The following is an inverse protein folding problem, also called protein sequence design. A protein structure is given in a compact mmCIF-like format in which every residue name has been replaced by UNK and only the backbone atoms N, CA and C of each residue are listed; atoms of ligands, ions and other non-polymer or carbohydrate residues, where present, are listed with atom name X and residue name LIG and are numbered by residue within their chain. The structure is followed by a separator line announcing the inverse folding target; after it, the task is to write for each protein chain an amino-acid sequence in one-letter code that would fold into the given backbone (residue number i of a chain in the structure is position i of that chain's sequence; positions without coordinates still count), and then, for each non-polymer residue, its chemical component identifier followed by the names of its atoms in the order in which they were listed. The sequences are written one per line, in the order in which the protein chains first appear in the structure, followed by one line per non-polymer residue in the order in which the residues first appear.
data_IF_985129951152
#
_entry.id   IF_985129951152
#
_cell.length_a   1.000
_cell.length_b   1.000
_cell.length_c   1.000
_cell.angle_alpha   90.00
_cell.angle_beta   90.00
_cell.angle_gamma   90.00
#
_symmetry.space_group_name_H-M   'P 1'
#
loop_
_entity.id
_entity.type
_entity.pdbx_description
1 polymer ?
#
# COMPACT_ATOMS: atom_id res chain seq x y z
N UNK A 1 -24.81 30.69 11.72
CA UNK A 1 -24.21 30.37 10.36
C UNK A 1 -25.23 29.31 9.80
N UNK A 2 -25.45 29.77 8.53
CA UNK A 2 -26.68 28.77 7.37
C UNK A 2 -25.58 28.01 6.95
N UNK A 3 -25.53 27.00 6.95
CA UNK A 3 -24.82 26.06 6.01
C UNK A 3 -25.78 25.50 5.55
N UNK A 4 -25.29 26.05 3.96
CA UNK A 4 -25.91 25.18 2.66
C UNK A 4 -25.94 24.30 2.33
N UNK A 5 -25.13 23.05 3.05
CA UNK A 5 -25.00 21.47 2.83
C UNK A 5 -26.01 20.80 1.55
N UNK A 6 -25.65 20.71 0.47
CA UNK A 6 -26.92 19.78 -0.17
C UNK A 6 -25.77 18.33 -0.08
N UNK A 7 -26.16 17.40 0.40
CA UNK A 7 -25.63 15.88 0.29
C UNK A 7 -26.28 15.12 -0.65
N UNK A 8 -25.28 14.26 -1.71
CA UNK A 8 -26.07 12.96 -2.18
C UNK A 8 -26.85 12.47 -1.56
N UNK A 9 -27.62 11.37 -1.71
CA UNK A 9 -28.51 10.34 -1.08
C UNK A 9 -27.64 9.43 -0.12
N UNK A 10 -26.80 8.62 -0.53
CA UNK A 10 -25.29 8.39 0.16
C UNK A 10 -24.74 9.24 0.75
N UNK A 11 -24.56 10.25 0.94
CA UNK A 11 -23.57 10.99 1.85
C UNK A 11 -24.97 11.16 2.98
N UNK A 12 -26.23 11.49 2.65
CA UNK A 12 -27.31 12.12 3.83
C UNK A 12 -27.44 10.60 4.20
N UNK A 13 -27.60 9.76 3.93
CA UNK A 13 -27.60 8.04 4.76
C UNK A 13 -26.18 7.82 5.48
N UNK A 14 -25.15 8.31 5.19
CA UNK A 14 -23.73 8.58 5.76
C UNK A 14 -23.97 9.48 7.16
N UNK A 15 -24.69 10.76 6.76
CA UNK A 15 -25.01 11.53 7.88
C UNK A 15 -25.64 10.91 8.77
N UNK A 16 -26.78 10.42 8.51
CA UNK A 16 -27.28 9.71 9.85
C UNK A 16 -27.36 8.87 10.53
N UNK A 17 -26.08 7.92 9.86
CA UNK A 17 -25.30 6.76 10.60
C UNK A 17 -24.71 7.65 11.95
N UNK A 18 -24.15 8.57 11.19
CA UNK A 18 -23.45 9.45 12.10
C UNK A 18 -23.91 10.51 13.60
N UNK A 19 -25.35 10.80 13.28
CA UNK A 19 -26.06 11.17 14.12
C UNK A 19 -27.02 9.86 15.28
N UNK A 20 -26.88 9.08 14.67
CA UNK A 20 -28.08 7.84 15.22
C UNK A 20 -27.17 7.26 16.94
N UNK A 21 -27.80 6.55 17.22
CA UNK A 21 -27.31 6.17 18.97
C UNK A 21 -26.45 4.72 18.84
N UNK A 22 -26.68 3.96 17.55
CA UNK A 22 -26.12 2.65 17.86
C UNK A 22 -24.74 2.46 16.73
N UNK A 23 -24.73 3.10 15.78
CA UNK A 23 -23.43 2.94 14.76
C UNK A 23 -22.36 3.62 15.46
N UNK A 24 -21.19 3.21 15.44
CA UNK A 24 -20.03 3.73 16.08
C UNK A 24 -18.47 3.24 14.63
N UNK A 25 -19.19 2.53 13.85
CA UNK A 25 -18.13 2.38 12.81
C UNK A 25 -18.90 2.71 10.91
N UNK A 26 -18.31 3.47 10.59
CA UNK A 26 -18.96 3.38 9.52
C UNK A 26 -17.99 3.72 8.36
N UNK A 27 -18.03 2.87 7.27
CA UNK A 27 -17.20 2.49 6.29
C UNK A 27 -18.18 2.96 5.29
N UNK A 28 -17.99 4.21 4.44
CA UNK A 28 -18.34 4.78 3.37
C UNK A 28 -17.18 4.64 1.98
N UNK A 29 -18.02 3.12 1.48
CA UNK A 29 -16.97 2.75 0.23
C UNK A 29 -17.19 2.66 -0.97
N UNK A 30 -16.61 2.49 -1.90
CA UNK A 30 -17.09 1.99 -3.22
C UNK A 30 -15.91 3.08 -4.61
N UNK A 31 -16.80 3.31 -5.71
CA UNK A 31 -16.11 4.21 -6.76
C UNK A 31 -14.86 5.72 -6.13
N UNK A 32 -14.18 5.36 -7.09
CA UNK A 32 -13.38 6.96 -7.25
C UNK A 32 -14.60 7.79 -7.46
N UNK A 33 -13.90 8.88 -7.20
CA UNK A 33 -15.30 10.42 -7.07
C UNK A 33 -16.78 10.02 -6.53
N UNK A 34 -16.81 9.33 -5.84
CA UNK A 34 -18.43 8.98 -5.01
C UNK A 34 -18.14 9.87 -3.94
N UNK A 35 -17.32 11.23 -3.57
CA UNK A 35 -17.81 12.48 -2.77
C UNK A 35 -17.68 11.78 -1.31
N UNK A 36 -16.70 10.70 -1.23
CA UNK A 36 -16.28 10.23 0.17
C UNK A 36 -14.87 11.05 0.69
N UNK A 37 -14.48 11.11 0.44
CA UNK A 37 -13.36 12.32 1.13
C UNK A 37 -13.97 13.61 1.59
N UNK A 38 -14.53 14.31 0.75
CA UNK A 38 -15.38 15.58 0.83
C UNK A 38 -16.33 15.43 1.94
N UNK A 39 -17.31 14.53 1.59
CA UNK A 39 -18.12 14.06 3.15
C UNK A 39 -17.24 13.91 4.36
N UNK A 40 -16.43 13.39 4.55
CA UNK A 40 -15.78 13.15 6.00
C UNK A 40 -14.84 14.20 6.12
N UNK A 41 -14.69 15.22 5.22
CA UNK A 41 -14.20 16.65 5.65
C UNK A 41 -15.49 17.77 6.13
N UNK A 42 -16.55 17.83 5.19
CA UNK A 42 -17.76 18.69 5.92
C UNK A 42 -18.23 17.60 7.13
N UNK A 43 -18.24 16.54 7.23
CA UNK A 43 -18.26 16.17 8.62
C UNK A 43 -17.63 16.71 10.05
N UNK A 44 -16.18 16.40 9.58
CA UNK A 44 -15.48 16.98 10.41
C UNK A 44 -15.33 18.33 10.79
N UNK A 45 -15.79 19.51 9.48
CA UNK A 45 -15.72 20.85 9.79
C UNK A 45 -17.40 20.94 10.28
N UNK A 46 -17.93 20.70 10.36
CA UNK A 46 -19.25 20.55 10.77
C UNK A 46 -19.35 20.44 12.47
N UNK A 47 -18.68 18.92 13.09
CA UNK A 47 -18.45 18.67 14.20
C UNK A 47 -17.58 20.00 15.05
N UNK A 48 -16.45 20.26 14.42
CA UNK A 48 -15.73 21.94 14.91
C UNK A 48 -16.59 22.66 15.08
N UNK A 49 -17.55 23.14 14.13
CA UNK A 49 -18.43 24.16 14.09
C UNK A 49 -19.64 24.20 15.54
N UNK A 50 -19.84 23.39 15.77
CA UNK A 50 -21.36 22.90 16.44
C UNK A 50 -20.68 22.25 17.68
N UNK A 51 -19.59 21.86 18.03
CA UNK A 51 -18.90 21.23 19.43
C UNK A 51 -18.29 22.41 19.76
N UNK A 52 -18.01 23.31 20.30
CA UNK A 52 -16.49 23.79 20.73
C UNK A 52 -15.82 23.25 21.89
N UNK A 53 -14.60 23.62 21.52
CA UNK A 53 -13.27 22.89 22.33
C UNK A 53 -13.27 21.33 22.28
N UNK A 54 -14.18 20.81 21.20
CA UNK A 54 -13.45 19.29 21.07
C UNK A 54 -12.60 19.69 19.93
N UNK A 55 -11.98 17.75 20.20
CA UNK A 55 -10.76 17.42 19.34
C UNK A 55 -11.27 16.63 18.33
N UNK A 56 -11.04 15.87 16.80
CA UNK A 56 -11.74 15.63 15.73
C UNK A 56 -9.86 15.12 15.21
N UNK A 57 -9.73 13.88 14.96
CA UNK A 57 -8.88 13.17 14.17
C UNK A 57 -9.34 13.32 12.47
N UNK A 58 -8.25 13.67 11.69
CA UNK A 58 -8.02 13.59 10.41
C UNK A 58 -6.97 12.35 9.82
N UNK A 59 -7.23 11.24 9.58
CA UNK A 59 -6.42 10.33 9.30
C UNK A 59 -6.08 9.72 8.23
N UNK A 60 -4.98 9.29 7.61
CA UNK A 60 -4.88 8.34 6.30
C UNK A 60 -3.32 7.80 6.87
N UNK A 61 -2.95 6.66 5.90
CA UNK A 61 -1.65 6.08 5.66
C UNK A 61 -0.57 6.69 6.17
N UNK A 62 -0.06 8.12 5.29
CA UNK A 62 0.99 8.53 4.94
C UNK A 62 0.40 9.93 4.86
N UNK A 63 0.82 11.11 6.02
CA UNK A 63 0.57 12.43 6.74
C UNK A 63 0.55 13.14 5.47
N UNK A 64 1.96 13.26 4.50
CA UNK A 64 2.17 13.56 3.17
C UNK A 64 1.08 13.80 2.53
N UNK A 65 0.60 13.05 2.43
CA UNK A 65 -0.44 12.58 1.33
C UNK A 65 -1.80 12.98 1.45
N UNK A 66 -1.99 12.94 2.92
CA UNK A 66 -3.39 13.41 3.34
C UNK A 66 -2.96 14.78 3.80
N UNK A 67 -2.01 15.53 3.43
CA UNK A 67 -1.82 16.78 3.57
C UNK A 67 -2.03 17.50 1.94
N UNK A 68 -1.87 16.46 0.73
CA UNK A 68 -1.22 16.44 -0.55
C UNK A 68 -3.21 16.44 -1.24
N UNK A 69 -4.02 15.63 -0.36
CA UNK A 69 -5.38 15.35 -0.71
C UNK A 69 -6.49 15.60 0.00
N UNK A 70 -6.78 15.28 1.06
CA UNK A 70 -7.52 15.27 1.84
C UNK A 70 -7.70 16.18 2.94
N UNK A 71 -7.34 16.76 3.22
CA UNK A 71 -6.94 18.35 3.68
C UNK A 71 -6.90 19.32 2.76
N UNK A 72 -6.70 19.43 1.04
CA UNK A 72 -7.41 19.98 0.22
C UNK A 72 -8.44 19.73 -0.18
N UNK A 73 -9.06 18.53 -0.28
CA UNK A 73 -11.25 18.42 0.06
C UNK A 73 -11.40 18.93 1.16
N UNK A 74 -10.68 19.13 2.37
CA UNK A 74 -11.43 19.80 3.61
C UNK A 74 -11.13 21.56 3.64
N UNK A 75 -9.94 22.39 2.87
CA UNK A 75 -10.46 23.53 2.50
C UNK A 75 -11.10 23.83 1.20
N UNK A 76 -11.53 22.90 -0.02
CA UNK A 76 -12.32 22.87 -0.22
C UNK A 76 -14.01 23.26 0.33
N UNK A 77 -13.95 22.23 1.23
CA UNK A 77 -15.46 22.50 1.90
C UNK A 77 -15.55 23.68 2.62
N UNK A 78 -14.48 24.30 3.36
CA UNK A 78 -14.41 25.60 4.15
C UNK A 78 -14.86 26.54 2.90
N UNK A 79 -14.13 26.57 1.94
CA UNK A 79 -14.50 27.65 0.74
C UNK A 79 -15.92 27.31 0.53
N UNK A 80 -16.94 26.37 0.59
CA UNK A 80 -17.94 26.65 -0.14
C UNK A 80 -19.19 26.45 0.76
N UNK A 81 -19.05 26.43 2.09
CA UNK A 81 -19.31 26.74 3.63
C UNK A 81 -18.92 28.25 3.98
N UNK A 82 -18.19 28.76 3.34
CA UNK A 82 -17.75 29.73 3.10
C UNK A 82 -17.35 30.24 4.90
N UNK A 83 -16.30 29.40 5.27
CA UNK A 83 -15.98 29.27 6.40
C UNK A 83 -14.00 30.29 6.16
N UNK A 84 -13.73 30.85 6.60
CA UNK A 84 -12.46 31.66 6.27
C UNK A 84 -11.28 31.83 6.57
N UNK A 85 -10.64 31.18 6.67
CA UNK A 85 -9.01 31.04 6.86
C UNK A 85 -8.59 32.12 7.52
N UNK A 86 -7.96 32.32 8.90
CA UNK A 86 -7.28 33.67 9.77
C UNK A 86 -8.93 34.12 10.74
N UNK A 87 -9.76 33.66 10.39
CA UNK A 87 -10.85 34.34 11.05
C UNK A 87 -11.67 33.05 11.47
N UNK A 88 -12.12 32.21 11.13
CA UNK A 88 -13.07 31.33 11.88
C UNK A 88 -11.66 30.02 12.37
N UNK A 89 -11.17 29.49 11.42
CA UNK A 89 -9.68 28.58 11.78
C UNK A 89 -8.26 28.99 10.97
N UNK A 90 -7.68 28.64 11.85
CA UNK A 90 -5.60 28.52 11.26
C UNK A 90 -5.44 26.96 11.08
N UNK A 91 -4.25 26.96 10.15
CA UNK A 91 -3.81 25.65 10.25
C UNK A 91 -2.35 26.13 10.20
N UNK A 92 -2.09 25.28 11.62
CA UNK A 92 -0.72 25.33 12.11
C UNK A 92 -0.14 24.03 11.40
N UNK A 93 0.97 24.17 9.78
CA UNK A 93 1.41 23.37 9.62
C UNK A 93 2.85 22.50 10.04
N UNK A 94 3.66 22.92 11.02
CA UNK A 94 4.17 22.74 11.74
C UNK A 94 3.65 21.44 13.11
N UNK A 95 2.85 22.17 13.58
CA UNK A 95 2.04 20.94 14.65
C UNK A 95 0.79 20.12 14.03
N UNK A 96 0.53 20.46 12.70
CA UNK A 96 -0.55 19.47 11.76
C UNK A 96 -1.95 19.37 12.22
N UNK A 97 -2.24 20.58 13.27
CA UNK A 97 -3.62 20.83 13.56
C UNK A 97 -4.56 22.06 12.81
N UNK A 98 -5.57 21.66 12.83
CA UNK A 98 -6.42 23.02 12.00
C UNK A 98 -7.19 23.37 13.82
N UNK A 99 -6.89 24.89 13.87
CA UNK A 99 -7.23 25.55 15.43
C UNK A 99 -8.52 26.16 15.04
N UNK A 100 -9.74 26.05 15.54
CA UNK A 100 -10.99 26.97 15.37
C UNK A 100 -11.29 28.39 16.48
N UNK A 101 -12.05 29.22 16.02
CA UNK A 101 -11.87 30.46 17.16
C UNK A 101 -12.78 29.63 18.49
N UNK A 102 -13.61 29.04 18.24
CA UNK A 102 -14.27 28.26 19.32
C UNK A 102 -13.31 27.42 19.86
N UNK A 103 -12.26 27.08 19.73
CA UNK A 103 -11.62 26.25 20.38
C UNK A 103 -11.30 24.80 19.85
N UNK A 104 -12.17 24.44 19.28
CA UNK A 104 -12.39 23.02 18.62
C UNK A 104 -10.97 22.66 17.68
N UNK A 105 -10.62 21.53 17.32
CA UNK A 105 -9.06 21.38 16.68
C UNK A 105 -9.44 19.94 16.49
N UNK A 106 -8.88 19.89 14.46
CA UNK A 106 -8.76 18.91 13.72
C UNK A 106 -7.32 18.79 14.22
N UNK A 107 -6.58 17.47 14.48
CA UNK A 107 -5.63 16.45 14.25
C UNK A 107 -5.25 16.01 13.50
N UNK A 108 -4.50 16.25 12.36
CA UNK A 108 -4.18 15.12 11.04
C UNK A 108 -2.66 14.22 11.42
N UNK A 109 -3.06 12.92 11.40
CA UNK A 109 -2.24 12.03 12.19
C UNK A 109 -2.20 11.20 10.87
N UNK A 110 -0.89 10.39 10.69
CA UNK A 110 -0.63 9.69 9.62
C UNK A 110 -1.24 8.01 10.79
N UNK A 111 -0.90 7.38 9.90
CA UNK A 111 -2.04 5.83 10.53
C UNK A 111 -0.92 4.57 10.04
N UNK A 112 0.45 5.13 9.22
CA UNK A 112 1.18 3.88 9.20
C UNK A 112 1.62 3.66 10.16
N UNK A 113 1.77 1.81 9.99
CA UNK A 113 2.51 0.70 10.95
C UNK A 113 3.86 1.06 10.35
N UNK A 114 4.35 2.10 11.28
CA UNK A 114 6.34 2.31 11.38
C UNK A 114 6.88 0.86 12.21
N UNK A 115 7.58 0.28 11.30
CA UNK A 115 8.49 -0.57 12.33
C UNK A 115 9.07 -0.02 13.79
N UNK A 116 9.03 0.68 13.94
CA UNK A 116 9.58 1.43 15.12
C UNK A 116 8.36 2.38 15.74
N UNK A 117 7.50 1.64 15.69
CA UNK A 117 5.98 1.84 16.56
C UNK A 117 4.96 0.62 16.00
N UNK A 118 5.30 -0.16 16.08
CA UNK A 118 4.40 -1.15 15.45
C UNK A 118 3.24 -1.11 16.58
N UNK A 119 3.01 -0.86 17.43
CA UNK A 119 1.79 -0.77 18.45
C UNK A 119 0.94 0.75 18.39
N UNK A 120 1.27 1.43 17.70
CA UNK A 120 0.79 2.84 17.37
C UNK A 120 0.79 3.66 18.47
N UNK A 121 1.94 3.64 19.49
CA UNK A 121 2.17 3.94 20.79
C UNK A 121 2.24 5.34 20.89
N UNK A 122 2.47 5.99 19.81
CA UNK A 122 2.42 7.56 19.76
C UNK A 122 1.31 7.80 19.22
N UNK A 123 0.37 7.04 19.19
CA UNK A 123 -1.02 7.88 18.96
C UNK A 123 -1.98 7.40 20.41
N UNK A 124 -1.17 6.91 21.69
CA UNK A 124 -1.79 5.91 22.73
C UNK A 124 -2.18 7.57 23.69
N UNK A 125 -1.64 8.72 23.49
CA UNK A 125 -1.71 9.61 24.52
C UNK A 125 -3.13 10.56 23.72
N UNK A 126 -3.58 10.37 22.49
CA UNK A 126 -4.57 11.25 21.74
C UNK A 126 -6.28 11.05 22.62
N UNK A 127 -6.67 11.77 22.98
CA UNK A 127 -8.36 12.19 23.35
C UNK A 127 -9.07 12.78 22.51
N UNK A 128 -9.62 12.25 21.64
CA UNK A 128 -10.59 12.91 20.45
C UNK A 128 -12.26 12.65 21.09
N UNK A 129 -12.84 13.19 20.16
CA UNK A 129 -14.19 13.52 19.88
C UNK A 129 -14.79 12.52 18.83
N UNK A 130 -14.04 12.08 17.78
CA UNK A 130 -14.25 11.31 16.46
C UNK A 130 -13.14 11.27 15.92
N UNK A 131 -13.35 10.41 14.85
CA UNK A 131 -12.04 10.57 13.68
C UNK A 131 -12.64 10.19 12.53
N UNK A 132 -12.18 10.88 11.27
CA UNK A 132 -12.64 10.31 10.16
C UNK A 132 -10.83 9.94 9.39
N UNK A 133 -11.23 8.34 8.88
CA UNK A 133 -10.07 8.14 8.66
C UNK A 133 -10.35 8.13 6.81
N UNK A 134 -9.75 9.03 5.92
CA UNK A 134 -9.57 8.63 4.47
C UNK A 134 -8.51 7.53 3.65
N UNK A 135 -9.22 6.97 2.87
CA UNK A 135 -8.23 5.39 2.12
C UNK A 135 -8.10 4.61 3.15
N UNK A 136 -8.71 4.08 3.86
CA UNK A 136 -8.65 3.67 5.27
C UNK A 136 -8.29 1.85 4.91
N UNK A 137 -8.35 1.48 3.52
CA UNK A 137 -7.92 0.35 3.02
C UNK A 137 -6.42 0.53 2.75
N UNK A 138 -5.51 1.55 3.46
CA UNK A 138 -4.56 1.64 3.26
C UNK A 138 -3.63 1.80 4.96
N UNK A 139 -4.27 1.89 5.81
CA UNK A 139 -4.39 1.17 6.96
C UNK A 139 -4.40 0.30 7.95
N UNK A 140 -3.76 -0.32 8.56
CA UNK A 140 -3.94 -1.58 9.43
C UNK A 140 -5.40 -1.50 10.03
N UNK A 141 -5.80 -2.57 10.51
CA UNK A 141 -7.44 -2.71 11.15
C UNK A 141 -6.44 -2.25 12.22
N UNK A 142 -5.57 -2.65 13.12
CA UNK A 142 -4.78 -2.26 14.30
C UNK A 142 -4.91 -0.84 14.72
N UNK A 143 -4.20 0.03 13.79
CA UNK A 143 -4.58 1.42 13.33
C UNK A 143 -5.78 1.78 13.67
N UNK A 144 -6.95 1.60 12.73
CA UNK A 144 -8.22 1.74 12.87
C UNK A 144 -9.01 1.52 14.51
N UNK A 145 -8.68 0.38 15.27
CA UNK A 145 -8.88 -0.25 16.43
C UNK A 145 -7.96 0.78 17.61
N UNK A 146 -7.00 1.23 17.37
CA UNK A 146 -6.51 2.35 18.23
C UNK A 146 -6.80 3.67 18.27
N UNK A 147 -7.23 3.89 17.06
CA UNK A 147 -8.05 5.01 17.15
C UNK A 147 -9.05 5.47 17.40
N UNK A 148 -9.77 4.55 17.16
CA UNK A 148 -11.53 4.06 17.60
C UNK A 148 -11.31 4.04 19.54
N UNK A 149 -9.97 3.17 19.57
CA UNK A 149 -10.12 3.53 21.62
C UNK A 149 -9.75 5.05 21.92
N UNK A 150 -9.84 5.64 21.16
CA UNK A 150 -8.96 7.15 21.80
C UNK A 150 -10.31 8.14 21.54
N UNK A 151 -11.56 7.75 21.01
CA UNK A 151 -13.01 8.48 20.97
C UNK A 151 -13.12 8.53 22.33
N UNK A 152 -12.91 9.57 23.19
CA UNK A 152 -13.24 9.73 24.66
C UNK A 152 -13.39 11.44 25.00
N UNK A 153 -13.10 12.26 24.57
CA UNK A 153 -12.81 13.66 24.50
C UNK A 153 -14.18 13.94 24.63
N UNK A 154 -14.66 14.94 25.74
CA UNK A 154 -15.71 15.83 25.67
C UNK A 154 -17.06 14.45 25.31
N UNK A 155 -16.90 13.45 25.22
CA UNK A 155 -18.36 13.16 24.98
C UNK A 155 -19.46 13.40 25.70
N UNK A 156 -19.68 13.45 26.67
CA UNK A 156 -20.32 13.12 27.77
C UNK A 156 -20.94 14.99 27.83
N UNK A 157 -20.43 15.95 27.53
CA UNK A 157 -20.15 17.28 28.03
C UNK A 157 -21.71 17.48 26.29
N UNK A 158 -20.87 17.19 25.27
CA UNK A 158 -22.06 17.44 24.17
C UNK A 158 -23.19 16.40 23.99
N UNK A 159 -23.19 15.44 24.92
CA UNK A 159 -24.14 13.57 24.52
C UNK A 159 -23.70 13.32 23.00
N UNK A 160 -22.57 13.20 22.82
CA UNK A 160 -21.67 12.47 21.47
C UNK A 160 -21.63 10.60 22.06
N UNK A 161 -21.98 10.31 20.75
CA UNK A 161 -21.34 8.74 20.56
C UNK A 161 -20.39 8.59 19.76
N UNK A 162 -19.09 7.85 20.15
CA UNK A 162 -18.12 7.73 19.77
C UNK A 162 -18.22 7.14 17.95
N UNK A 163 -17.91 8.25 17.40
CA UNK A 163 -18.05 7.55 15.42
C UNK A 163 -16.77 7.68 15.17
N UNK A 164 -16.31 6.87 14.18
CA UNK A 164 -15.29 6.77 13.14
C UNK A 164 -15.92 6.68 11.78
N UNK A 165 -15.82 7.56 10.92
CA UNK A 165 -16.13 7.71 9.66
C UNK A 165 -15.03 6.99 9.11
N UNK A 166 -14.99 6.44 8.00
CA UNK A 166 -13.74 5.62 7.01
C UNK A 166 -14.72 5.90 5.99
N UNK A 167 -13.51 6.01 4.75
CA UNK A 167 -13.49 6.23 3.56
C UNK A 167 -12.53 5.27 2.62
N UNK A 168 -12.77 4.44 1.69
CA UNK A 168 -12.09 3.77 0.80
C UNK A 168 -12.58 3.22 -0.17
N UNK A 169 -11.64 2.84 -1.29
CA UNK A 169 -12.18 2.07 -2.63
C UNK A 169 -12.02 0.63 -2.14
N UNK A 170 -13.03 -0.12 -3.58
CA UNK A 170 -12.63 -1.86 -3.04
C UNK A 170 -11.27 -1.89 -2.58
N UNK A 171 -11.21 -2.63 -1.87
CA UNK A 171 -9.95 -3.51 -1.49
C UNK A 171 -10.15 -4.91 -0.84
N UNK A 172 -9.48 -6.20 -1.61
CA UNK A 172 -9.61 -7.58 -0.72
C UNK A 172 -8.73 -7.82 0.48
N UNK A 173 -8.37 -7.01 1.46
CA UNK A 173 -8.19 -6.59 2.92
C UNK A 173 -8.76 -6.93 3.74
N UNK A 174 -9.02 -6.19 5.19
CA UNK A 174 -9.44 -6.15 6.29
C UNK A 174 -11.33 -5.41 6.41
N UNK A 175 -10.75 -4.21 5.32
CA UNK A 175 -12.36 -3.80 4.77
C UNK A 175 -13.05 -4.13 4.15
N UNK A 176 -12.87 -5.06 3.36
CA UNK A 176 -13.60 -6.38 2.62
C UNK A 176 -14.73 -7.31 3.38
N UNK A 177 -14.11 -7.48 4.79
CA UNK A 177 -15.01 -7.97 5.76
C UNK A 177 -15.94 -7.17 5.90
N UNK A 178 -16.23 -5.80 5.91
CA UNK A 178 -17.25 -4.72 6.24
C UNK A 178 -17.93 -5.14 5.22
N UNK A 179 -18.06 -5.28 3.83
CA UNK A 179 -18.61 -5.29 2.59
C UNK A 179 -19.28 -6.51 2.43
N UNK A 180 -18.50 -7.73 2.94
CA UNK A 180 -18.86 -9.24 2.84
C UNK A 180 -20.35 -9.54 3.94
N UNK A 181 -19.96 -8.96 4.96
CA UNK A 181 -20.93 -9.20 6.57
C UNK A 181 -22.22 -8.11 5.59
N UNK A 182 -22.16 -7.16 5.48
CA UNK A 182 -22.88 -6.17 4.94
C UNK A 182 -23.74 -6.81 3.76
N UNK A 183 -23.68 -7.68 2.72
CA UNK A 183 -23.89 -7.76 1.88
C UNK A 183 -24.49 -9.50 2.01
N UNK A 184 -24.12 -9.83 3.22
CA UNK A 184 -24.76 -11.37 3.55
C UNK A 184 -25.93 -10.95 4.38
N UNK A 185 -25.78 -9.27 4.93
CA UNK A 185 -26.85 -9.55 5.91
C UNK A 185 -26.69 -9.45 7.68
N UNK A 186 -25.58 -9.76 7.94
CA UNK A 186 -24.58 -10.02 8.90
C UNK A 186 -23.77 -8.92 9.51
N UNK A 187 -23.34 -7.94 8.89
CA UNK A 187 -23.03 -6.98 9.66
C UNK A 187 -23.97 -6.00 11.01
N UNK A 188 -22.52 -6.50 12.60
CA UNK A 188 -22.38 -6.18 14.04
C UNK A 188 -23.54 -4.60 13.85
N UNK A 189 -24.04 -4.84 14.81
CA UNK A 189 -25.47 -3.54 14.91
C UNK A 189 -24.34 -2.28 14.85
N UNK A 190 -23.61 -2.13 15.99
CA UNK A 190 -22.00 -1.34 15.81
C UNK A 190 -21.53 -0.93 14.65
N UNK A 191 -21.69 -1.30 13.41
CA UNK A 191 -20.92 -1.24 12.24
C UNK A 191 -21.69 -0.81 11.49
N UNK A 192 -21.18 0.13 10.30
CA UNK A 192 -22.47 0.34 8.99
C UNK A 192 -21.25 0.64 7.73
N UNK A 193 -22.18 -0.13 6.78
CA UNK A 193 -21.59 -0.05 5.30
C UNK A 193 -22.42 0.74 4.29
N UNK A 194 -21.95 2.11 3.83
CA UNK A 194 -22.66 2.50 2.43
C UNK A 194 -21.72 2.35 1.03
N UNK A 195 -22.31 1.72 0.19
CA UNK A 195 -21.30 1.88 -1.50
C UNK A 195 -21.93 2.97 -1.63
N UNK A 196 -20.89 3.78 -2.21
CA UNK A 196 -20.88 4.83 -3.11
C UNK A 196 -20.45 4.12 -4.45
N UNK A 197 -21.45 4.85 -5.58
CA UNK A 197 -20.55 4.66 -6.91
C UNK A 197 -20.65 5.93 -7.57
N UNK A 198 -19.85 5.88 -8.59
CA UNK A 198 -19.30 7.60 -9.12
C UNK A 198 -20.86 8.20 -9.64
N UNK A 199 -22.20 7.36 -10.13
CA UNK A 199 -22.88 7.75 -10.76
C UNK A 199 -23.37 8.88 -9.62
N UNK A 200 -23.60 8.25 -8.08
CA UNK A 200 -24.21 9.02 -6.95
C UNK A 200 -23.96 10.13 -6.79
N UNK A 201 -22.81 10.75 -7.56
CA UNK A 201 -21.82 12.09 -7.43
C UNK A 201 -22.21 12.91 -8.41
N UNK A 202 -23.54 13.90 -8.74
CA UNK A 202 -23.64 14.56 -9.75
C UNK A 202 -22.82 15.72 -10.11
N UNK A 203 -21.62 15.83 -9.67
CA UNK A 203 -20.55 17.03 -9.62
C UNK A 203 -19.27 16.32 -10.54
N UNK A 204 -19.40 15.29 -11.08
CA UNK A 204 -18.10 14.36 -11.70
C UNK A 204 -18.53 14.61 -13.06
N UNK A 205 -17.73 15.21 -13.29
CA UNK A 205 -17.63 15.53 -15.22
C UNK A 205 -17.35 14.11 -16.13
N UNK A 206 -17.64 13.75 -16.80
CA UNK A 206 -18.13 12.68 -18.03
C UNK A 206 -16.35 12.78 -18.23
N UNK A 207 -15.52 14.21 -18.26
CA UNK A 207 -14.31 13.38 -18.59
C UNK A 207 -13.45 12.80 -18.11
N UNK A 208 -13.82 12.74 -16.37
CA UNK A 208 -13.09 12.06 -15.27
C UNK A 208 -13.69 10.52 -15.14
N UNK A 209 -14.86 10.12 -15.94
CA UNK A 209 -15.81 8.85 -16.10
C UNK A 209 -14.72 8.07 -17.07
N UNK A 210 -14.25 8.77 -18.50
CA UNK A 210 -13.68 8.59 -19.46
C UNK A 210 -12.10 8.39 -19.08
N UNK A 211 -10.94 8.97 -18.19
CA UNK A 211 -10.26 8.23 -17.60
C UNK A 211 -10.09 7.16 -16.76
N UNK A 212 -11.16 7.04 -15.95
CA UNK A 212 -11.25 5.71 -15.01
C UNK A 212 -11.94 4.66 -16.51
N UNK A 213 -12.19 4.87 -17.19
CA UNK A 213 -12.45 3.52 -18.04
C UNK A 213 -11.60 2.95 -19.24
N UNK A 214 -10.41 3.91 -19.38
CA UNK A 214 -8.97 3.78 -19.61
C UNK A 214 -7.80 2.74 -19.12
N UNK A 215 -8.22 2.51 -17.93
CA UNK A 215 -7.45 1.75 -16.66
C UNK A 215 -7.53 0.61 -17.37
N UNK A 216 -6.57 -0.71 -16.38
CA UNK A 216 -6.68 -1.69 -16.39
C UNK A 216 -8.60 -2.77 -15.78
N UNK A 217 -8.56 -3.43 -16.32
CA UNK A 217 -9.57 -3.93 -16.04
C UNK A 217 -10.09 -4.26 -14.51
N UNK A 218 -8.80 -4.94 -13.34
CA UNK A 218 -9.41 -5.12 -12.22
C UNK A 218 -9.35 -3.15 -11.62
N UNK A 219 -8.53 -2.26 -11.96
CA UNK A 219 -8.24 -0.80 -12.13
C UNK A 219 -10.26 -0.40 -11.72
N UNK A 220 -10.43 -0.20 -13.17
CA UNK A 220 -11.64 -0.27 -13.57
C UNK A 220 -13.11 -0.74 -12.84
N UNK A 221 -12.85 -2.31 -12.73
CA UNK A 221 -13.92 -3.05 -11.49
C UNK A 221 -13.83 -2.19 -10.27
N UNK A 222 -12.83 -1.50 -9.50
CA UNK A 222 -12.25 -1.08 -8.58
C UNK A 222 -13.13 0.79 -8.53
N UNK A 223 -12.35 1.17 -9.43
CA UNK A 223 -12.58 2.68 -9.30
C UNK A 223 -13.52 3.02 -9.64
N UNK A 224 -14.33 2.55 -11.00
CA UNK A 224 -15.29 3.39 -12.09
C UNK A 224 -16.78 2.78 -11.56
N UNK A 225 -16.60 0.98 -11.38
CA UNK A 225 -17.79 0.63 -11.09
C UNK A 225 -17.78 0.19 -9.59
N UNK A 226 -16.68 0.75 -8.14
CA UNK A 226 -16.89 0.30 -7.21
C UNK A 226 -17.60 -0.98 -6.84
N UNK A 227 -16.81 -2.11 -7.76
CA UNK A 227 -17.05 -3.61 -7.60
C UNK A 227 -16.10 -4.14 -6.54
N UNK A 228 -17.05 -4.77 -5.58
CA UNK A 228 -16.19 -5.39 -4.30
C UNK A 228 -15.78 -6.67 -4.40
N UNK A 229 -16.53 -7.48 -5.09
CA UNK A 229 -16.36 -8.83 -6.09
C UNK A 229 -15.24 -8.56 -7.02
N UNK A 230 -14.63 -7.83 -7.38
CA UNK A 230 -13.83 -7.46 -8.54
C UNK A 230 -12.81 -8.79 -8.62
N UNK A 231 -12.30 -9.38 -10.00
CA UNK A 231 -11.90 -10.86 -10.43
C UNK A 231 -10.07 -10.06 -9.95
N UNK A 232 -9.32 -10.29 -9.47
CA UNK A 232 -8.25 -10.47 -9.49
C UNK A 232 -7.35 -11.06 -10.48
N UNK A 233 -8.04 -11.93 -11.62
CA UNK A 233 -7.85 -12.57 -12.76
C UNK A 233 -6.98 -13.87 -12.59
N UNK A 234 -6.95 -14.80 -12.80
CA UNK A 234 -6.83 -16.26 -12.87
C UNK A 234 -5.36 -16.22 -12.97
N UNK A 235 -4.90 -15.05 -13.56
CA UNK A 235 -3.28 -14.79 -14.23
C UNK A 235 -2.67 -13.93 -12.96
N UNK A 236 -2.79 -13.77 -11.84
CA UNK A 236 -2.65 -13.38 -10.64
C UNK A 236 -1.31 -14.30 -10.22
N UNK A 237 0.05 -13.90 -9.83
CA UNK A 237 0.93 -14.49 -9.29
C UNK A 237 1.40 -14.07 -8.16
N UNK A 238 1.11 -12.99 -7.37
CA UNK A 238 1.27 -12.51 -6.34
C UNK A 238 -0.11 -12.28 -5.69
N UNK A 239 -0.41 -12.80 -4.15
CA UNK A 239 -1.68 -11.88 -3.29
C UNK A 239 -1.61 -10.61 -3.05
N UNK A 240 -2.35 -9.79 -3.37
CA UNK A 240 -1.81 -8.13 -3.25
C UNK A 240 -1.75 -8.12 -1.56
N UNK A 241 -2.55 -8.45 -0.36
CA UNK A 241 -1.90 -8.92 0.70
C UNK A 241 -0.79 -9.13 1.59
N UNK A 242 -0.42 -10.30 0.66
CA UNK A 242 0.77 -10.50 0.92
C UNK A 242 1.77 -9.60 0.39
N UNK A 243 2.09 -8.47 -0.68
CA UNK A 243 2.34 -7.73 -0.80
C UNK A 243 2.57 -6.48 -0.06
N UNK A 244 1.63 -6.36 0.36
CA UNK A 244 1.23 -5.21 1.52
C UNK A 244 1.63 -5.58 3.38
N UNK A 245 2.11 -7.02 3.07
CA UNK A 245 2.69 -7.81 4.30
C UNK A 245 4.28 -7.71 4.49
N UNK A 246 4.97 -7.48 2.93
CA UNK A 246 5.99 -7.71 2.75
C UNK A 246 7.05 -6.74 4.07
N UNK A 247 6.10 -5.53 4.54
CA UNK A 247 7.35 -4.77 5.44
C UNK A 247 7.36 -4.69 7.06
N UNK A 248 6.33 -5.99 7.04
CA UNK A 248 6.08 -5.86 8.28
C UNK A 248 5.61 -7.76 8.78
N UNK A 249 5.54 -8.45 7.61
CA UNK A 249 6.14 -10.23 8.58
C UNK A 249 7.15 -10.54 9.24
N UNK A 250 6.79 -11.18 10.16
CA UNK A 250 7.90 -12.24 10.86
C UNK A 250 8.09 -13.49 10.25
N UNK A 251 9.38 -13.44 9.82
CA UNK A 251 10.36 -13.99 9.37
C UNK A 251 11.10 -15.10 10.13
N UNK A 252 11.79 -16.39 10.39
CA UNK A 252 12.93 -16.70 11.15
C UNK A 252 14.24 -16.49 10.44
N UNK A 253 14.37 -15.92 11.98
CA UNK A 253 15.85 -15.37 11.74
C UNK A 253 17.24 -16.41 10.77
N UNK A 254 17.60 -16.34 10.41
CA UNK A 254 18.74 -17.11 9.51
C UNK A 254 19.97 -15.93 9.81
N UNK A 255 21.09 -16.49 9.89
CA UNK A 255 22.30 -15.91 9.71
C UNK A 255 23.00 -15.86 8.01
N UNK A 256 22.88 -16.62 7.12
CA UNK A 256 22.92 -16.80 6.16
C UNK A 256 23.02 -15.16 5.15
N UNK A 257 24.17 -14.35 5.20
CA UNK A 257 23.66 -13.60 3.84
C UNK A 257 23.88 -14.28 2.60
N UNK A 258 23.07 -12.90 1.88
CA UNK A 258 23.46 -12.89 0.07
C UNK A 258 23.32 -11.54 -0.18
N UNK A 259 23.69 -11.43 -1.46
CA UNK A 259 23.22 -10.32 -2.41
C UNK A 259 22.85 -10.67 -3.83
N UNK A 260 22.09 -10.04 -4.30
CA UNK A 260 21.53 -9.99 -5.82
C UNK A 260 20.80 -8.90 -6.21
N UNK A 261 21.76 -8.98 -7.64
CA UNK A 261 22.37 -7.59 -7.89
C UNK A 261 21.97 -7.54 -9.49
N UNK A 262 20.84 -6.74 -9.79
CA UNK A 262 19.89 -6.42 -11.20
C UNK A 262 20.94 -5.60 -11.20
N UNK A 263 22.10 -5.50 -12.58
CA UNK A 263 23.02 -4.45 -13.08
C UNK A 263 22.92 -3.79 -14.41
N UNK A 264 22.37 -2.75 -14.27
CA UNK A 264 22.32 -1.36 -15.58
C UNK A 264 23.49 -0.59 -15.15
N UNK A 265 23.77 0.03 -16.65
CA UNK A 265 25.18 0.67 -16.47
C UNK A 265 24.84 1.92 -17.32
N UNK A 266 24.49 1.98 -18.22
CA UNK A 266 23.31 3.38 -18.90
C UNK A 266 22.30 2.96 -19.85
N UNK A 267 21.37 3.67 -19.46
CA UNK A 267 20.06 3.52 -19.94
C UNK A 267 18.77 4.43 -18.85
N UNK A 268 17.87 3.70 -18.98
CA UNK A 268 16.52 4.54 -18.56
C UNK A 268 16.72 3.09 -16.84
N UNK A 269 17.08 2.18 -17.30
CA UNK A 269 17.17 0.73 -16.04
C UNK A 269 18.61 1.01 -14.79
N UNK A 270 17.59 1.13 -13.79
CA UNK A 270 17.85 1.52 -12.22
C UNK A 270 18.99 -0.07 -11.95
N UNK A 271 19.82 0.52 -11.35
CA UNK A 271 20.75 -0.41 -10.63
C UNK A 271 20.25 -0.73 -9.33
N UNK A 272 20.31 -2.19 -9.10
CA UNK A 272 19.64 -2.41 -7.87
C UNK A 272 19.97 -3.81 -7.09
N UNK A 273 20.22 -3.08 -6.28
CA UNK A 273 21.35 -3.93 -4.80
C UNK A 273 20.58 -4.69 -3.64
N UNK A 274 20.32 -5.62 -3.58
CA UNK A 274 19.45 -6.58 -2.63
C UNK A 274 20.16 -6.93 -1.62
N UNK A 275 20.94 -6.14 -0.01
CA UNK A 275 21.41 -7.75 0.47
C UNK A 275 20.46 -8.45 1.59
N UNK A 276 20.45 -9.81 1.47
CA UNK A 276 19.69 -10.45 2.59
C UNK A 276 20.32 -10.82 3.60
N UNK A 277 19.77 -11.27 4.90
CA UNK A 277 19.80 -12.19 5.70
C UNK A 277 18.80 -13.28 5.51
N UNK A 278 19.38 -14.65 4.94
CA UNK A 278 18.05 -15.53 5.08
C UNK A 278 16.85 -15.26 3.85
N UNK A 279 15.82 -15.11 4.30
CA UNK A 279 14.77 -14.03 3.85
C UNK A 279 14.53 -12.69 3.91
N UNK A 280 15.20 -11.99 4.87
CA UNK A 280 14.95 -11.01 5.08
C UNK A 280 15.86 -9.96 4.07
N UNK A 281 15.09 -9.12 3.67
CA UNK A 281 16.15 -7.79 3.14
C UNK A 281 16.17 -7.00 4.18
N UNK A 282 17.62 -6.36 3.84
CA UNK A 282 18.07 -5.63 5.00
C UNK A 282 18.26 -4.70 4.20
N UNK A 283 18.47 -4.42 3.51
CA UNK A 283 19.06 -2.97 2.49
C UNK A 283 18.90 -3.00 1.11
N UNK A 284 18.55 -1.75 0.75
CA UNK A 284 18.40 -1.96 -0.65
C UNK A 284 19.23 -1.13 -1.15
N UNK A 285 20.14 -0.94 -2.17
CA UNK A 285 20.88 0.34 -2.75
C UNK A 285 20.84 0.39 -4.03
N UNK A 286 20.53 1.74 -4.76
CA UNK A 286 19.77 1.50 -5.91
C UNK A 286 20.91 2.93 -6.35
N UNK A 287 21.06 3.07 -8.00
CA UNK A 287 21.61 3.84 -8.79
C UNK A 287 21.13 4.45 -9.87
N UNK A 288 20.85 5.50 -10.36
CA UNK A 288 20.31 5.65 -11.56
C UNK A 288 21.66 5.31 -12.64
N UNK A 289 22.97 5.72 -12.51
CA UNK A 289 23.67 5.41 -13.47
C UNK A 289 25.06 5.34 -12.57
N UNK A 290 25.69 4.24 -13.19
CA UNK A 290 27.11 3.48 -12.53
C UNK A 290 27.96 2.72 -13.64
N UNK A 291 29.47 3.42 -13.51
CA UNK A 291 29.82 2.47 -14.08
C UNK A 291 30.60 0.78 -13.96
N UNK A 292 30.58 0.10 -14.97
CA UNK A 292 30.98 -1.54 -14.22
C UNK A 292 31.84 -1.82 -13.25
N UNK A 293 33.33 -0.77 -13.03
CA UNK A 293 34.04 -0.83 -12.05
C UNK A 293 33.68 -0.23 -10.62
N UNK A 294 32.95 0.78 -10.83
CA UNK A 294 31.92 1.35 -9.39
C UNK A 294 30.86 0.28 -8.90
N UNK A 295 30.42 -0.62 -9.68
CA UNK A 295 29.45 -1.53 -9.46
C UNK A 295 29.83 -2.58 -8.90
N UNK A 296 31.33 -3.19 -9.41
CA UNK A 296 32.29 -4.10 -9.02
C UNK A 296 32.91 -4.08 -7.40
N UNK A 297 33.59 -2.83 -7.57
CA UNK A 297 33.86 -2.15 -6.07
C UNK A 297 32.54 -1.91 -5.57
N UNK A 298 31.29 -1.70 -5.63
CA UNK A 298 30.35 -1.95 -4.62
C UNK A 298 30.15 -2.50 -3.89
N UNK A 299 29.87 -3.92 -5.17
CA UNK A 299 29.49 -5.56 -4.45
C UNK A 299 30.93 -5.95 -3.69
N UNK A 300 31.84 -5.72 -4.32
CA UNK A 300 33.18 -6.03 -3.31
C UNK A 300 33.25 -5.63 -1.63
N UNK A 301 33.03 -3.95 -1.52
CA UNK A 301 32.04 -3.47 -0.46
C UNK A 301 31.70 -4.70 0.48
N UNK A 302 30.71 -4.66 -0.41
CA UNK A 302 29.67 -4.91 0.40
C UNK A 302 29.67 -6.65 1.10
N UNK A 303 29.89 -6.89 0.08
CA UNK A 303 30.55 -8.51 -0.25
C UNK A 303 31.42 -8.63 2.03
N UNK A 304 32.78 -7.86 1.67
CA UNK A 304 33.37 -7.74 2.75
C UNK A 304 33.09 -7.22 3.85
N UNK A 305 32.48 -6.00 4.08
CA UNK A 305 31.56 -5.44 5.02
C UNK A 305 30.93 -6.09 5.97
N UNK A 306 30.08 -7.16 5.29
CA UNK A 306 28.76 -8.14 5.47
C UNK A 306 29.63 -9.84 5.84
N UNK A 307 30.53 -10.09 5.37
CA UNK A 307 31.26 -11.46 5.21
C UNK A 307 30.38 -12.24 4.44
N UNK A 308 30.17 -11.66 3.16
CA UNK A 308 28.82 -12.96 2.40
C UNK A 308 30.47 -13.41 1.18
N UNK A 309 29.61 -14.41 1.73
CA UNK A 309 30.65 -15.28 0.69
C UNK A 309 30.33 -15.35 -0.78
N UNK A 310 31.63 -15.38 -2.16
CA UNK A 310 30.90 -14.73 -3.48
C UNK A 310 30.33 -16.13 -4.06
N UNK A 311 29.77 -16.65 -3.03
CA UNK A 311 28.89 -18.03 -3.92
C UNK A 311 27.28 -17.64 -3.65
N UNK A 312 27.36 -16.63 -2.48
CA UNK A 312 26.17 -16.17 -2.22
C UNK A 312 25.67 -14.86 -2.54
N UNK A 313 26.51 -14.67 -3.76
CA UNK A 313 26.08 -13.41 -4.80
C UNK A 313 25.13 -13.78 -6.20
N UNK A 314 24.17 -13.50 -6.28
CA UNK A 314 24.02 -13.14 -7.70
C UNK A 314 24.12 -12.54 -8.34
N UNK A 315 24.99 -12.48 -9.98
CA UNK A 315 24.72 -11.29 -10.52
C UNK A 315 23.86 -11.57 -11.93
N UNK A 316 22.83 -10.40 -12.41
CA UNK A 316 22.36 -10.33 -13.71
C UNK A 316 23.29 -10.40 -14.61
N UNK A 317 23.43 -11.69 -15.66
CA UNK A 317 24.27 -11.79 -16.71
C UNK A 317 24.22 -11.62 -18.43
N UNK A 318 22.86 -10.92 -18.18
CA UNK A 318 22.30 -10.72 -19.26
C UNK A 318 22.99 -9.07 -19.73
N UNK A 319 23.53 -8.98 -21.24
CA UNK A 319 24.47 -7.79 -21.57
C UNK A 319 25.40 -7.93 -20.60
N UNK A 320 25.29 -6.61 -20.44
CA UNK A 320 26.81 -5.50 -19.17
C UNK A 320 27.44 -6.64 -18.01
N UNK A 321 26.25 -7.22 -17.24
CA UNK A 321 26.43 -8.16 -16.44
C UNK A 321 26.97 -9.23 -16.27
N UNK A 322 27.27 -9.87 -17.53
CA UNK A 322 28.38 -10.79 -18.06
C UNK A 322 29.82 -10.31 -17.47
N UNK A 323 29.95 -9.30 -18.44
CA UNK A 323 31.05 -8.83 -17.77
C UNK A 323 31.52 -8.78 -16.41
N UNK A 324 30.95 -8.23 -15.52
CA UNK A 324 30.98 -8.57 -13.96
C UNK A 324 31.08 -9.87 -13.62
N UNK A 325 30.24 -10.67 -14.14
CA UNK A 325 29.88 -12.10 -13.60
C UNK A 325 31.30 -13.09 -14.02
N UNK A 326 31.78 -12.29 -15.22
CA UNK A 326 33.42 -12.96 -15.40
C UNK A 326 34.72 -12.86 -14.48
N UNK A 327 34.53 -11.14 -14.80
CA UNK A 327 35.68 -11.13 -13.75
C UNK A 327 35.68 -11.23 -12.47
N UNK A 328 34.19 -11.52 -11.68
CA UNK A 328 34.14 -11.58 -10.33
C UNK A 328 33.88 -13.20 -9.98
N UNK A 329 34.83 -13.50 -9.90
CA UNK A 329 35.37 -15.25 -9.78
C UNK A 329 34.72 -15.88 -8.71
N UNK A 330 33.97 -16.89 -8.67
CA UNK A 330 32.84 -17.31 -7.26
C UNK A 330 31.96 -16.76 -7.33
N UNK A 331 31.35 -15.86 -8.25
CA UNK A 331 29.77 -15.00 -7.62
C UNK A 331 29.09 -15.91 -8.82
N UNK A 332 27.42 -16.09 -8.38
CA UNK A 332 26.25 -17.22 -9.42
C UNK A 332 26.01 -15.99 -10.46
N UNK A 333 26.51 -16.45 -11.90
CA UNK A 333 25.36 -15.74 -12.79
C UNK A 333 24.05 -15.98 -12.92
N UNK A 334 23.57 -15.03 -13.17
CA UNK A 334 21.63 -15.16 -13.56
C UNK A 334 21.48 -15.11 -15.22
N UNK A 335 21.35 -15.98 -15.30
CA UNK A 335 21.06 -16.15 -17.30
C UNK A 335 19.49 -16.13 -17.44
N UNK A 336 18.74 -14.96 -17.79
CA UNK A 336 17.41 -14.94 -17.41
C UNK A 336 16.41 -16.23 -18.59
N UNK A 337 17.19 -16.17 -19.90
CA UNK A 337 16.51 -17.40 -20.52
C UNK A 337 17.46 -18.87 -20.46
N UNK A 338 18.32 -18.94 -19.39
CA UNK A 338 18.84 -20.22 -19.02
C UNK A 338 17.45 -20.66 -18.66
N UNK A 339 17.65 -22.62 -19.05
CA UNK A 339 16.63 -23.11 -19.12
C UNK A 339 16.51 -23.65 -17.07
N UNK A 340 15.19 -23.69 -16.88
CA UNK A 340 14.75 -24.16 -15.32
C UNK A 340 15.97 -25.17 -14.76
N UNK A 341 16.25 -24.63 -13.26
CA UNK A 341 16.76 -25.80 -12.73
C UNK A 341 16.21 -27.09 -12.15
N UNK A 342 16.64 -28.74 -12.48
CA UNK A 342 16.06 -29.68 -12.59
C UNK A 342 15.26 -30.07 -13.52
N UNK A 343 14.71 -29.27 -14.46
CA UNK A 343 13.95 -29.38 -15.77
C UNK A 343 12.21 -29.14 -15.35
N UNK A 344 12.56 -28.16 -14.37
CA UNK A 344 11.06 -28.01 -13.81
C UNK A 344 10.29 -27.74 -14.86
N UNK A 345 8.39 -27.57 -15.02
CA UNK A 345 8.07 -27.55 -15.98
C UNK A 345 7.72 -25.71 -16.56
N UNK A 346 9.11 -24.64 -16.60
CA UNK A 346 8.79 -23.48 -16.48
C UNK A 346 9.63 -22.89 -17.86
N UNK A 347 9.16 -21.85 -18.40
CA UNK A 347 9.46 -21.35 -19.77
C UNK A 347 10.93 -21.24 -19.75
N UNK A 348 11.48 -20.24 -18.41
CA UNK A 348 12.97 -20.24 -18.19
C UNK A 348 13.62 -19.91 -16.75
N UNK A 349 14.28 -20.07 -16.58
CA UNK A 349 15.07 -19.43 -15.07
C UNK A 349 14.56 -18.96 -14.55
N UNK A 350 14.59 -17.27 -15.40
CA UNK A 350 13.40 -15.95 -14.82
C UNK A 350 12.09 -16.49 -14.11
N UNK A 351 11.15 -16.78 -15.16
CA UNK A 351 9.71 -17.70 -14.80
C UNK A 351 9.95 -18.40 -13.57
N UNK A 352 11.00 -19.57 -13.20
CA UNK A 352 10.68 -20.37 -12.39
C UNK A 352 11.34 -19.28 -10.82
N UNK A 353 12.23 -18.74 -10.92
CA UNK A 353 12.59 -18.02 -9.72
C UNK A 353 11.17 -16.83 -9.72
N UNK A 354 10.53 -16.62 -10.32
CA UNK A 354 9.54 -15.45 -10.30
C UNK A 354 8.16 -16.21 -9.36
N UNK A 355 8.05 -17.69 -9.86
CA UNK A 355 6.98 -18.28 -9.59
C UNK A 355 7.43 -18.60 -7.59
N UNK A 356 8.78 -18.75 -7.35
CA UNK A 356 9.45 -19.47 -6.45
C UNK A 356 9.66 -17.84 -5.46
N UNK A 357 9.59 -16.90 -6.06
CA UNK A 357 9.81 -15.22 -5.00
C UNK A 357 7.98 -15.79 -4.69
N UNK A 358 6.86 -15.88 -5.59
CA UNK A 358 5.80 -16.11 -5.27
C UNK A 358 5.52 -16.85 -4.01
N UNK A 359 5.66 -17.99 -4.06
CA UNK A 359 5.76 -19.09 -2.91
C UNK A 359 5.79 -18.54 -1.83
N UNK A 360 7.11 -17.60 -1.94
CA UNK A 360 7.92 -17.30 -0.62
C UNK A 360 7.03 -16.23 0.10
N UNK A 361 6.63 -15.04 -1.24
CA UNK A 361 5.64 -13.53 -0.67
C UNK A 361 4.32 -14.39 -0.15
N UNK A 362 3.74 -14.78 -1.07
CA UNK A 362 2.08 -15.74 -0.49
C UNK A 362 2.37 -16.18 0.66
N UNK A 363 3.45 -16.89 1.09
CA UNK A 363 3.33 -17.60 2.37
C UNK A 363 3.71 -16.66 3.60
N UNK A 364 4.00 -15.45 3.36
CA UNK A 364 4.67 -14.08 4.14
C UNK A 364 5.85 -14.63 5.07
N UNK A 365 7.10 -15.83 4.16
CA UNK A 365 8.28 -16.03 4.71
C UNK A 365 8.97 -14.85 4.21
N UNK A 366 9.11 -13.66 3.82
CA UNK A 366 9.73 -12.76 3.40
C UNK A 366 9.90 -11.44 4.14
N UNK A 367 10.50 -10.73 4.45
CA UNK A 367 10.23 -9.28 4.80
C UNK A 367 11.44 -8.26 4.44
N UNK A 368 11.00 -7.38 4.09
CA UNK A 368 11.72 -6.22 3.82
C UNK A 368 11.52 -4.95 4.74
N UNK A 369 13.14 -4.82 5.40
CA UNK A 369 13.34 -3.54 5.94
C UNK A 369 13.58 -2.16 5.66
N UNK A 370 13.07 -1.91 4.27
CA UNK A 370 12.69 -0.86 3.49
C UNK A 370 11.64 0.31 4.44
N UNK A 371 12.44 1.32 4.42
CA UNK A 371 11.93 2.49 5.48
C UNK A 371 11.11 3.33 4.47
N UNK A 372 12.10 3.93 3.20
CA UNK A 372 11.53 4.77 2.09
C UNK A 372 10.25 4.55 1.53
N UNK A 373 8.96 5.17 1.13
CA UNK A 373 7.63 4.62 1.32
C UNK A 373 7.72 4.40 -0.17
N UNK A 374 8.57 5.60 -1.06
CA UNK A 374 8.40 5.31 -2.81
C UNK A 374 8.74 4.05 -3.06
N UNK A 375 10.42 3.36 -2.35
CA UNK A 375 10.82 2.65 -2.81
C UNK A 375 9.79 1.21 -2.41
N UNK A 376 9.19 1.09 -1.39
CA UNK A 376 8.20 0.42 -0.62
C UNK A 376 7.05 0.23 -1.90
N UNK A 377 6.34 1.48 -2.60
CA UNK A 377 5.34 1.72 -3.22
C UNK A 377 5.56 0.81 -5.08
N UNK A 378 7.21 1.22 -5.34
CA UNK A 378 7.90 0.68 -6.56
C UNK A 378 7.83 -0.87 -6.61
N UNK A 379 7.98 -1.74 -5.02
CA UNK A 379 8.43 -2.91 -5.28
C UNK A 379 6.67 -3.35 -4.86
N UNK A 380 6.06 -3.00 -4.23
CA UNK A 380 4.52 -3.53 -4.50
C UNK A 380 4.20 -3.32 -6.09
N UNK A 381 4.28 -2.26 -6.44
CA UNK A 381 3.64 -2.43 -8.30
C UNK A 381 3.99 -3.00 -9.07
N UNK A 382 5.85 -3.24 -9.05
CA UNK A 382 6.42 -4.05 -9.90
C UNK A 382 6.19 -5.93 -9.69
N UNK A 383 5.67 -6.14 -8.34
CA UNK A 383 5.51 -7.24 -8.24
C UNK A 383 4.12 -7.55 -8.59
N UNK A 384 3.44 -6.68 -8.09
CA UNK A 384 1.61 -6.86 -8.81
C UNK A 384 1.15 -6.86 -10.22
N UNK A 385 2.28 -6.54 -11.39
CA UNK A 385 2.16 -6.56 -12.46
C UNK A 385 2.74 -7.68 -13.18
N UNK A 386 3.60 -8.15 -12.29
CA UNK A 386 4.03 -9.56 -12.67
C UNK A 386 3.08 -10.64 -12.81
N UNK A 387 2.46 -10.75 -13.67
CA UNK A 387 1.18 -11.56 -13.51
C UNK A 387 1.65 -13.03 -14.62
N UNK A 388 0.94 -14.12 -14.45
CA UNK A 388 1.11 -15.27 -15.19
C UNK A 388 0.51 -15.41 -17.04
N UNK A 389 1.19 -15.95 -17.65
CA UNK A 389 0.63 -15.64 -18.81
C UNK A 389 0.53 -17.28 -19.62
N UNK A 390 -0.59 -17.19 -20.34
CA UNK A 390 -1.30 -18.55 -20.81
C UNK A 390 -1.25 -19.65 -19.91
N UNK A 391 -2.58 -19.02 -19.33
CA UNK A 391 -2.80 -19.87 -17.69
C UNK A 391 -3.86 -21.08 -18.82
N UNK A 392 -4.43 -20.81 -19.79
CA UNK A 392 -5.36 -21.87 -20.40
C UNK A 392 -5.02 -22.55 -21.57
N UNK A 393 -3.72 -22.30 -21.53
CA UNK A 393 -2.94 -23.45 -22.48
C UNK A 393 -1.82 -24.35 -21.92
N UNK A 394 -1.91 -25.68 -22.50
CA UNK A 394 -1.30 -26.40 -21.98
C UNK A 394 0.52 -26.36 -22.48
N UNK A 395 1.01 -26.37 -21.46
CA UNK A 395 2.81 -25.57 -21.69
C UNK A 395 3.29 -25.75 -20.35
N UNK A 396 4.58 -24.89 -20.69
CA UNK A 396 5.24 -24.66 -19.70
C UNK A 396 4.84 -23.18 -19.30
N UNK A 397 4.70 -23.43 -17.80
CA UNK A 397 4.33 -22.18 -17.07
C UNK A 397 5.12 -20.53 -17.57
N UNK A 398 4.87 -19.65 -17.26
CA UNK A 398 5.38 -18.37 -18.45
C UNK A 398 5.19 -17.15 -17.53
N UNK A 399 5.12 -16.19 -17.53
CA UNK A 399 4.96 -14.75 -16.32
C UNK A 399 5.34 -13.45 -18.00
N UNK A 400 4.57 -12.67 -17.89
CA UNK A 400 4.56 -11.47 -18.66
C UNK A 400 6.19 -11.22 -18.55
N UNK A 401 6.17 -10.45 -20.42
CA UNK A 401 7.46 -10.12 -20.51
C UNK A 401 7.85 -9.06 -19.87
N UNK A 402 9.38 -8.85 -19.73
CA UNK A 402 9.87 -7.32 -19.47
C UNK A 402 9.34 -6.41 -20.03
N UNK A 403 8.92 -6.20 -21.48
CA UNK A 403 8.57 -5.46 -22.45
C UNK A 403 7.42 -5.46 -22.10
N UNK A 404 6.13 -6.37 -21.50
CA UNK A 404 4.87 -6.03 -21.45
C UNK A 404 4.83 -5.20 -19.55
N UNK A 405 5.54 -5.76 -19.19
CA UNK A 405 5.78 -5.70 -18.04
C UNK A 405 6.00 -3.42 -17.85
N UNK A 406 6.95 -3.38 -18.45
CA UNK A 406 7.36 -2.05 -18.89
C UNK A 406 6.65 -1.29 -19.24
N UNK A 407 5.69 -1.63 -20.35
CA UNK A 407 4.61 -0.93 -20.84
C UNK A 407 3.25 -0.95 -19.95
N UNK A 408 3.27 -1.57 -18.96
CA UNK A 408 1.86 -1.22 -18.00
C UNK A 408 2.22 -0.18 -17.45
N UNK A 409 3.51 -0.36 -16.29
CA UNK A 409 3.94 0.88 -15.70
C UNK A 409 5.04 2.13 -15.87
N UNK A 410 5.05 1.67 -17.39
CA UNK A 410 6.03 2.79 -18.02
C UNK A 410 8.11 2.74 -17.55
N UNK A 411 8.31 1.74 -16.81
CA UNK A 411 9.65 1.34 -16.48
C UNK A 411 9.93 0.19 -16.10
N UNK A 412 11.10 -0.31 -16.02
CA UNK A 412 11.96 -2.01 -15.68
C UNK A 412 11.41 -2.07 -14.10
N UNK A 413 11.09 -3.42 -13.96
CA UNK A 413 10.18 -3.71 -12.78
C UNK A 413 12.21 -4.19 -12.26
N UNK A 414 12.75 -3.46 -12.12
CA UNK A 414 14.27 -3.52 -11.44
C UNK A 414 14.46 -4.11 -9.79
N UNK A 415 13.11 -3.64 -9.45
CA UNK A 415 13.40 -4.19 -7.57
C UNK A 415 13.19 -5.36 -7.52
N UNK A 416 11.78 -6.14 -8.57
CA UNK A 416 11.21 -7.13 -8.45
C UNK A 416 12.05 -8.28 -9.55
N UNK A 417 13.06 -7.92 -9.93
CA UNK A 417 14.28 -8.50 -10.92
C UNK A 417 15.34 -8.76 -9.82
N UNK A 418 15.47 -7.97 -8.78
CA UNK A 418 16.61 -8.10 -8.06
C UNK A 418 16.15 -8.86 -6.67
N UNK A 419 15.30 -9.21 -6.33
CA UNK A 419 14.24 -9.83 -5.63
C UNK A 419 14.17 -11.14 -5.78
N UNK A 420 13.86 -11.32 -7.05
CA UNK A 420 13.59 -12.45 -7.90
C UNK A 420 14.48 -13.23 -8.20
N UNK A 421 15.69 -13.04 -8.33
CA UNK A 421 17.31 -13.82 -8.80
C UNK A 421 17.78 -14.07 -7.45
N UNK A 422 17.39 -13.74 -5.87
CA UNK A 422 17.71 -14.68 -5.01
C UNK A 422 17.26 -15.64 -4.66
N UNK A 423 16.24 -16.18 -5.47
CA UNK A 423 15.12 -17.12 -5.19
C UNK A 423 16.37 -18.34 -5.83
N UNK A 424 16.84 -18.40 -6.86
CA UNK A 424 18.08 -18.60 -7.27
C UNK A 424 19.00 -19.47 -6.55
N UNK A 425 18.84 -19.09 -4.97
CA UNK A 425 19.50 -19.94 -4.37
C UNK A 425 18.52 -20.94 -3.11
N UNK A 426 17.06 -21.13 -3.53
CA UNK A 426 16.65 -21.94 -2.83
C UNK A 426 16.57 -23.15 -3.53
N UNK A 427 16.84 -23.51 -4.99
CA UNK A 427 16.75 -24.48 -6.02
C UNK A 427 17.98 -25.59 -5.23
N UNK A 428 19.16 -24.73 -4.64
CA UNK A 428 20.24 -25.89 -4.53
C UNK A 428 20.38 -26.49 -3.56
N UNK A 429 19.45 -26.19 -2.69
CA UNK A 429 19.47 -27.12 -0.44
C UNK A 429 18.38 -27.66 -0.37
N UNK A 430 18.50 -28.83 -0.92
CA UNK A 430 17.74 -30.04 0.05
C UNK A 430 17.24 -29.69 1.19
N UNK A 431 16.82 -28.73 1.95
CA UNK A 431 16.34 -28.54 3.01
C UNK A 431 14.76 -28.84 3.53
N UNK A 432 14.36 -29.72 3.44
CA UNK A 432 12.91 -29.97 4.21
C UNK A 432 12.59 -29.18 5.27
N UNK A 433 11.88 -27.98 5.16
CA UNK A 433 11.58 -27.51 6.43
C UNK A 433 10.27 -28.21 6.59
N UNK A 434 10.78 -29.06 7.99
CA UNK A 434 9.84 -30.29 8.73
C UNK A 434 8.62 -29.14 9.27
N UNK A 435 7.64 -28.73 8.83
CA UNK A 435 6.03 -28.33 9.09
C UNK A 435 6.23 -29.18 10.58
N UNK A 436 6.55 -28.39 11.78
CA UNK A 436 5.48 -28.97 13.32
C UNK A 436 4.36 -28.46 12.84
N UNK A 437 3.61 -29.38 13.39
CA UNK A 437 2.08 -29.56 13.50
C UNK A 437 1.84 -28.50 15.09
#
# INVERSE_FOLDING_TARGET
MEIDFKPTIKQHEAWDYLHDEKSSEILFGGSAGGGKSYFGAAWLLYSCLRYPGTRWLMGRAVLKTLKETTLNSFFSVCSDWKVKKGESYKFNAQSNVIEFSNGSQILLKDLYQYPADPNFDSLGSLEISGAFIDEVNQCTEKAKNVVASRIRYKLGEFGLRPKILMSCNPAKNWVYDFYKQWRDDNLPEHQRFIQAKLKDNPHISEYYEEQLRKLDPVSRERLLHGNWEYDEGKDKLFEYEALLNLFKNKVLEDDEAFLSCDVALMGSDKMVITRWKGLTVEEIITEDKSSANHIEMLIKNLAEKHGINRKNIVIDSDGVGQYLSHYMKGVTPFINNSKAIKAENYQNLKTQCYYKLAEQVNAGNILIKEKDIDIRNKIIEELEVCRRKNIDLDGKLAILSKKEIKQSIGRSPDYADSLMMRMRFLFGKGRSILAWG
#
